data_IF_443432517921
#
_entry.id   IF_443432517921
#
_cell.length_a   1.000
_cell.length_b   1.000
_cell.length_c   1.000
_cell.angle_alpha   90.00
_cell.angle_beta   90.00
_cell.angle_gamma   90.00
#
_symmetry.space_group_name_H-M   'P 1'
#
loop_
_entity.id
_entity.type
_entity.pdbx_description
1 polymer ?
#
# COMPACT_ATOMS: atom_id res chain seq x y z
N UNK A 1 -4.11 -21.03 -9.68
CA UNK A 1 -4.82 -21.22 -7.97
C UNK A 1 -4.39 -19.78 -8.05
N UNK A 2 -5.68 -18.95 -7.16
CA UNK A 2 -5.61 -17.89 -6.54
C UNK A 2 -5.83 -17.35 -5.38
N UNK A 3 -5.33 -16.92 -4.51
CA UNK A 3 -5.79 -16.47 -2.90
C UNK A 3 -6.98 -15.25 -3.21
N UNK A 4 -7.80 -15.49 -2.95
CA UNK A 4 -8.66 -14.32 -3.29
C UNK A 4 -9.99 -14.07 -1.65
N UNK A 5 -9.63 -13.15 -1.33
CA UNK A 5 -10.96 -12.49 -0.52
C UNK A 5 -12.03 -12.40 -0.93
N UNK A 6 -12.88 -13.13 0.30
CA UNK A 6 -14.25 -13.46 -0.09
C UNK A 6 -15.13 -12.42 0.42
N UNK A 7 -16.13 -12.16 0.40
CA UNK A 7 -17.55 -11.33 1.04
C UNK A 7 -18.58 -11.92 0.82
N UNK A 8 -19.79 -12.25 0.89
CA UNK A 8 -19.66 -13.09 2.46
C UNK A 8 -18.62 -14.37 2.07
N UNK A 9 -17.77 -14.30 3.02
CA UNK A 9 -16.48 -15.91 2.92
C UNK A 9 -16.96 -16.76 3.66
N UNK A 10 -18.06 -17.03 4.72
CA UNK A 10 -18.59 -17.81 5.21
C UNK A 10 -19.11 -18.84 4.18
N UNK A 11 -20.04 -18.29 3.12
CA UNK A 11 -20.78 -18.99 2.50
C UNK A 11 -20.01 -20.17 1.12
N UNK A 12 -18.87 -19.74 0.86
CA UNK A 12 -17.99 -20.36 0.56
C UNK A 12 -17.00 -21.28 1.04
N UNK A 13 -17.17 -22.57 1.03
CA UNK A 13 -16.79 -23.72 1.36
C UNK A 13 -16.01 -23.83 0.57
N UNK A 14 -14.77 -24.94 0.49
CA UNK A 14 -14.42 -25.98 0.04
C UNK A 14 -15.31 -26.75 -1.12
N UNK A 15 -14.82 -27.30 -2.22
CA UNK A 15 -16.03 -27.52 -3.09
C UNK A 15 -17.28 -27.05 -3.96
N UNK A 16 -17.39 -25.79 -3.84
CA UNK A 16 -18.39 -25.29 -3.73
C UNK A 16 -17.82 -24.02 -5.07
N UNK A 17 -18.54 -24.06 -5.97
CA UNK A 17 -18.73 -23.49 -7.56
C UNK A 17 -19.21 -22.02 -7.64
N UNK A 18 -18.47 -21.30 -7.98
CA UNK A 18 -18.66 -19.90 -8.14
C UNK A 18 -19.08 -19.58 -9.56
N UNK A 19 -19.87 -18.89 -10.26
CA UNK A 19 -20.44 -18.63 -11.82
C UNK A 19 -20.41 -17.21 -11.73
N UNK A 20 -18.76 -17.08 -12.82
CA UNK A 20 -19.12 -15.57 -13.40
C UNK A 20 -18.99 -15.87 -14.65
N UNK A 21 -19.72 -15.32 -15.34
CA UNK A 21 -20.28 -14.61 -17.37
C UNK A 21 -19.97 -16.26 -17.77
N UNK A 22 -20.77 -17.39 -17.31
CA UNK A 22 -20.73 -18.73 -17.97
C UNK A 22 -19.43 -19.67 -17.35
N UNK A 23 -18.38 -18.74 -17.02
CA UNK A 23 -17.02 -19.79 -16.20
C UNK A 23 -17.49 -20.05 -15.13
N UNK A 24 -16.69 -21.13 -14.53
CA UNK A 24 -16.74 -21.75 -13.44
C UNK A 24 -15.39 -21.74 -12.44
N UNK A 25 -15.91 -21.42 -11.00
CA UNK A 25 -14.35 -20.97 -10.45
C UNK A 25 -14.81 -21.93 -9.06
N UNK A 26 -13.71 -22.62 -9.02
CA UNK A 26 -13.66 -23.92 -8.11
C UNK A 26 -13.38 -23.57 -6.37
N UNK A 27 -13.82 -23.03 -5.35
CA UNK A 27 -12.97 -23.32 -4.12
C UNK A 27 -12.13 -24.15 -4.13
N UNK A 28 -11.17 -24.16 -3.89
CA UNK A 28 -10.66 -25.34 -3.63
C UNK A 28 -10.49 -25.61 -2.22
N UNK A 29 -9.97 -24.53 -1.08
CA UNK A 29 -9.47 -24.32 0.43
C UNK A 29 -10.21 -22.86 0.51
N UNK A 30 -10.51 -23.32 2.23
CA UNK A 30 -10.86 -22.17 2.93
C UNK A 30 -9.14 -21.69 3.87
N UNK A 31 -8.87 -20.85 3.61
CA UNK A 31 -8.07 -19.93 4.26
C UNK A 31 -8.27 -18.95 5.22
N UNK A 32 -7.80 -18.57 6.20
CA UNK A 32 -7.78 -17.77 7.59
C UNK A 32 -8.77 -16.45 6.77
N UNK A 33 -9.11 -15.78 7.78
CA UNK A 33 -9.42 -14.33 7.47
C UNK A 33 -10.46 -13.33 6.23
N UNK A 34 -11.20 -15.11 5.97
CA UNK A 34 -12.27 -14.99 5.17
C UNK A 34 -11.53 -15.04 3.29
N UNK A 35 -10.21 -15.79 3.55
CA UNK A 35 -9.15 -15.82 2.21
C UNK A 35 -9.81 -17.37 1.33
N UNK A 36 -10.18 -17.26 0.41
CA UNK A 36 -10.45 -18.74 -0.55
C UNK A 36 -9.33 -19.09 -1.60
N UNK A 37 -8.93 -20.32 -1.24
CA UNK A 37 -7.71 -20.34 -2.48
C UNK A 37 -8.68 -20.92 -3.37
N UNK A 38 -9.16 -20.45 -4.84
CA UNK A 38 -9.69 -20.21 -5.88
C UNK A 38 -9.53 -20.99 -7.28
N UNK A 39 -9.60 -22.01 -8.10
CA UNK A 39 -9.22 -22.13 -8.96
C UNK A 39 -10.21 -22.10 -10.29
N UNK A 40 -9.99 -21.52 -11.31
CA UNK A 40 -10.32 -21.15 -12.67
C UNK A 40 -9.95 -22.56 -13.13
N UNK A 41 -11.63 -23.09 -13.29
CA UNK A 41 -11.26 -24.27 -14.48
C UNK A 41 -11.52 -24.21 -15.53
N UNK A 42 -11.11 -24.71 -16.80
CA UNK A 42 -11.12 -24.51 -17.65
C UNK A 42 -10.85 -23.55 -18.50
N UNK A 43 -10.65 -22.04 -18.21
CA UNK A 43 -10.66 -20.92 -18.35
C UNK A 43 -9.46 -20.11 -17.88
N UNK A 44 -8.69 -18.99 -18.70
CA UNK A 44 -8.33 -17.73 -18.57
C UNK A 44 -8.43 -16.89 -16.97
N UNK A 45 -7.93 -16.64 -16.34
CA UNK A 45 -8.43 -16.18 -15.37
C UNK A 45 -8.20 -15.24 -15.51
N UNK A 46 -7.21 -14.11 -16.24
CA UNK A 46 -6.43 -13.13 -16.14
C UNK A 46 -7.88 -12.42 -17.21
N UNK A 47 -8.22 -13.05 -18.25
CA UNK A 47 -9.10 -12.65 -19.50
C UNK A 47 -10.29 -12.40 -18.73
N UNK A 48 -10.70 -13.55 -17.67
CA UNK A 48 -12.32 -13.23 -16.91
C UNK A 48 -12.29 -12.21 -16.16
N UNK A 49 -11.00 -11.50 -15.16
CA UNK A 49 -10.51 -10.85 -14.41
C UNK A 49 -10.87 -9.62 -15.04
N UNK A 50 -10.19 -9.78 -16.43
CA UNK A 50 -10.19 -8.50 -17.15
C UNK A 50 -11.39 -8.41 -17.43
N UNK A 51 -11.90 -9.07 -18.01
CA UNK A 51 -13.65 -8.65 -18.81
C UNK A 51 -14.71 -8.55 -17.67
N UNK A 52 -15.18 -9.12 -16.42
CA UNK A 52 -15.71 -9.19 -15.32
C UNK A 52 -14.81 -8.57 -14.27
N UNK A 53 -14.12 -8.26 -13.90
CA UNK A 53 -13.36 -7.47 -12.49
C UNK A 53 -13.91 -6.34 -12.65
N UNK A 54 -14.16 -5.49 -11.34
CA UNK A 54 -14.72 -4.34 -11.45
C UNK A 54 -13.51 -3.83 -10.62
N UNK A 55 -12.81 -2.50 -10.38
CA UNK A 55 -12.15 -1.78 -9.19
C UNK A 55 -12.78 -1.92 -8.28
N UNK A 56 -11.72 -2.25 -7.46
CA UNK A 56 -11.90 -2.27 -5.87
C UNK A 56 -12.16 -0.89 -5.02
N UNK A 57 -13.01 -0.01 -5.48
CA UNK A 57 -13.20 0.78 -4.24
C UNK A 57 -13.51 1.08 -3.49
N UNK A 58 -12.70 1.91 -2.54
CA UNK A 58 -13.38 2.17 -1.07
C UNK A 58 -14.43 1.99 -0.65
N UNK A 59 -14.90 1.42 0.50
CA UNK A 59 -15.90 1.75 1.20
C UNK A 59 -16.85 2.70 1.17
N UNK A 60 -16.06 4.11 1.43
CA UNK A 60 -16.64 5.43 1.66
C UNK A 60 -16.99 5.87 0.02
N UNK A 61 -16.61 5.34 -1.07
CA UNK A 61 -17.03 5.73 -2.31
C UNK A 61 -18.04 4.77 -2.75
N UNK A 62 -19.44 5.63 -2.79
CA UNK A 62 -20.72 4.74 -3.05
C UNK A 62 -21.08 5.01 -4.12
N UNK A 63 -20.47 4.50 -5.57
CA UNK A 63 -21.06 4.53 -6.51
C UNK A 63 -19.68 3.02 -7.34
N UNK A 64 -20.64 3.17 -8.71
CA UNK A 64 -19.94 1.84 -9.69
C UNK A 64 -18.44 2.39 -9.73
N UNK A 65 -17.67 1.37 -10.43
CA UNK A 65 -16.41 1.78 -11.38
C UNK A 65 -16.36 2.18 -12.55
N UNK A 66 -15.86 3.40 -12.96
CA UNK A 66 -15.66 4.06 -14.57
C UNK A 66 -14.40 3.24 -14.65
N UNK A 67 -14.42 3.74 -16.61
CA UNK A 67 -13.45 3.49 -16.98
C UNK A 67 -12.27 4.30 -16.65
N UNK A 68 -12.05 5.64 -16.01
CA UNK A 68 -11.83 6.32 -15.54
C UNK A 68 -10.68 5.68 -14.16
N UNK A 69 -11.86 5.20 -13.58
CA UNK A 69 -10.97 4.50 -12.20
C UNK A 69 -10.41 3.24 -12.51
N UNK A 70 -10.42 3.05 -14.05
CA UNK A 70 -9.84 1.96 -14.16
C UNK A 70 -8.40 2.02 -14.59
N UNK A 71 -8.18 3.77 -14.91
CA UNK A 71 -6.71 4.04 -15.82
C UNK A 71 -6.51 4.69 -14.13
N UNK A 72 -7.03 5.10 -13.65
CA UNK A 72 -6.61 5.95 -12.52
C UNK A 72 -5.70 4.93 -11.59
N UNK A 73 -6.89 3.81 -11.04
CA UNK A 73 -6.29 3.16 -9.85
C UNK A 73 -5.26 2.30 -9.85
N UNK A 74 -3.53 2.79 -11.08
CA UNK A 74 -2.81 2.42 -10.85
C UNK A 74 -1.63 3.41 -10.91
N UNK A 75 -0.82 3.31 -10.19
CA UNK A 75 0.49 4.50 -10.87
C UNK A 75 1.32 4.64 -12.33
N UNK A 76 1.46 5.68 -12.35
CA UNK A 76 1.93 5.83 -14.15
C UNK A 76 3.38 5.11 -14.40
N UNK A 77 3.83 4.53 -13.05
CA UNK A 77 5.13 3.84 -13.43
C UNK A 77 4.99 2.38 -12.50
N UNK A 78 3.54 1.81 -12.63
CA UNK A 78 3.53 0.40 -12.56
C UNK A 78 3.85 -0.18 -13.80
N UNK A 79 4.66 -1.34 -13.57
CA UNK A 79 4.71 -2.24 -14.68
C UNK A 79 4.39 -4.03 -14.51
N UNK A 80 3.84 -3.99 -13.51
CA UNK A 80 2.95 -5.15 -13.19
C UNK A 80 2.24 -5.10 -12.77
N UNK A 81 0.80 -5.83 -12.84
CA UNK A 81 -0.70 -6.13 -13.12
C UNK A 81 -1.22 -6.88 -11.59
N UNK A 82 -0.66 -6.60 -10.41
CA UNK A 82 -0.40 -7.59 -9.60
C UNK A 82 -1.25 -7.03 -8.06
N UNK A 83 -1.01 -5.93 -7.86
CA UNK A 83 -1.08 -5.65 -6.69
C UNK A 83 -2.76 -5.26 -6.45
N UNK A 84 -3.35 -5.62 -5.48
CA UNK A 84 -4.76 -5.72 -5.32
C UNK A 84 -5.73 -4.40 -4.92
N UNK A 85 -4.66 -3.73 -3.98
CA UNK A 85 -4.75 -2.07 -3.76
C UNK A 85 -3.71 -1.54 -4.58
N UNK A 86 -4.16 0.05 -4.88
CA UNK A 86 -3.62 0.83 -5.56
C UNK A 86 -2.66 1.39 -4.59
N UNK A 87 -0.89 1.60 -4.49
CA UNK A 87 -0.60 2.30 -3.90
C UNK A 87 -0.95 3.89 -4.13
N UNK A 88 -1.89 4.53 -3.11
CA UNK A 88 -2.60 5.67 -3.48
C UNK A 88 -2.06 6.84 -3.13
N UNK A 89 -0.93 7.32 -2.52
CA UNK A 89 0.34 7.93 -2.60
C UNK A 89 1.05 8.68 -3.63
N UNK A 90 1.16 7.14 -4.01
CA UNK A 90 1.90 6.67 -5.69
C UNK A 90 1.07 7.58 -6.84
N UNK A 91 -0.59 7.98 -6.73
CA UNK A 91 -1.28 8.63 -7.52
C UNK A 91 -1.21 9.66 -8.15
N UNK A 92 -0.34 10.63 -7.08
CA UNK A 92 -0.23 11.85 -7.84
C UNK A 92 0.73 12.39 -8.05
N UNK A 93 1.56 11.20 -8.43
CA UNK A 93 2.60 11.43 -9.95
C UNK A 93 2.11 11.25 -10.64
N UNK A 94 2.31 11.89 -11.64
CA UNK A 94 1.81 11.97 -13.41
C UNK A 94 3.52 11.53 -14.24
N UNK A 95 3.93 11.53 -15.26
CA UNK A 95 4.78 11.55 -15.74
C UNK A 95 5.79 12.57 -16.00
N UNK A 96 5.14 13.46 -16.15
CA UNK A 96 5.22 15.22 -16.14
C UNK A 96 5.89 15.22 -14.75
N UNK A 97 5.63 15.26 -13.56
CA UNK A 97 6.08 15.42 -12.36
C UNK A 97 7.59 14.07 -12.08
N UNK A 98 7.44 13.10 -12.23
CA UNK A 98 8.99 12.42 -12.46
C UNK A 98 9.81 12.91 -13.54
N UNK A 99 9.07 13.00 -14.68
CA UNK A 99 10.37 13.34 -15.49
C UNK A 99 11.03 14.82 -15.23
N UNK A 100 9.98 15.52 -14.43
CA UNK A 100 10.56 17.07 -13.44
C UNK A 100 11.69 16.74 -12.35
N UNK A 101 11.01 15.96 -11.49
CA UNK A 101 11.91 15.36 -10.56
C UNK A 101 13.52 14.88 -11.00
N UNK A 102 13.02 14.05 -11.77
CA UNK A 102 14.65 13.39 -12.68
C UNK A 102 15.55 14.78 -13.18
N UNK A 103 14.98 15.75 -13.91
CA UNK A 103 15.68 16.14 -14.65
C UNK A 103 16.53 17.29 -13.18
N UNK A 104 15.67 16.97 -12.44
CA UNK A 104 16.57 17.95 -11.32
C UNK A 104 17.49 17.18 -10.43
N UNK A 105 17.78 16.43 -10.95
CA UNK A 105 19.29 15.21 -10.52
C UNK A 105 18.41 14.19 -9.24
N UNK A 106 17.33 14.13 -9.10
CA UNK A 106 16.86 13.34 -7.73
C UNK A 106 16.90 11.72 -8.04
N UNK A 107 17.21 11.34 -7.55
CA UNK A 107 17.09 9.52 -8.03
C UNK A 107 15.94 9.04 -7.87
N UNK A 108 15.30 7.62 -8.79
CA UNK A 108 13.97 8.04 -8.55
C UNK A 108 14.49 5.74 -8.59
N UNK A 109 14.28 4.90 -7.41
CA UNK A 109 14.27 3.60 -6.78
C UNK A 109 12.66 3.62 -6.94
N UNK A 110 12.26 2.02 -7.37
CA UNK A 110 11.13 1.76 -7.67
C UNK A 110 11.22 0.18 -6.62
N UNK A 111 10.30 0.00 -5.89
CA UNK A 111 10.18 -0.96 -5.15
C UNK A 111 9.12 -1.96 -5.69
N UNK A 112 8.71 -3.10 -5.71
CA UNK A 112 7.18 -3.76 -5.78
C UNK A 112 6.74 -3.87 -4.42
N UNK A 113 5.25 -3.59 -4.70
CA UNK A 113 4.55 -3.87 -3.30
C UNK A 113 3.47 -4.64 -3.60
N UNK A 114 3.64 -5.56 -2.76
CA UNK A 114 1.88 -6.95 -2.99
C UNK A 114 1.51 -6.34 -2.43
N UNK A 115 0.57 -5.29 -2.07
CA UNK A 115 -0.60 -4.94 -1.15
C UNK A 115 -1.50 -5.43 -0.85
N UNK A 116 -1.89 -6.21 -0.10
CA UNK A 116 -3.08 -7.33 0.07
C UNK A 116 -3.88 -6.44 0.67
N UNK A 117 -5.45 -7.35 1.19
CA UNK A 117 -6.72 -6.79 1.03
C UNK A 117 -6.14 -6.33 2.94
N UNK A 118 -5.31 -6.77 3.74
CA UNK A 118 -5.03 -6.62 5.34
C UNK A 118 -4.96 -4.97 5.32
N UNK A 119 -4.59 -4.60 4.58
CA UNK A 119 -4.56 -2.59 4.53
C UNK A 119 -5.62 -1.96 4.69
N UNK A 120 -7.13 -2.34 4.60
CA UNK A 120 -8.34 -1.91 4.39
C UNK A 120 -8.80 -2.36 6.05
N UNK A 121 -7.80 -2.80 6.50
CA UNK A 121 -9.39 -3.08 7.57
C UNK A 121 -8.74 -2.55 9.39
N UNK A 122 -9.36 -2.16 9.83
CA UNK A 122 -9.77 -1.19 11.01
C UNK A 122 -9.02 -1.87 12.30
N UNK A 123 -8.38 -0.86 12.95
CA UNK A 123 -7.72 -1.31 14.36
C UNK A 123 -8.63 -2.29 15.60
N UNK A 124 -8.79 -3.32 15.62
CA UNK A 124 -9.77 -4.08 16.01
C UNK A 124 -9.52 -4.32 17.29
N UNK A 125 -8.40 -3.50 18.07
CA UNK A 125 -7.89 -3.84 19.44
C UNK A 125 -8.07 -2.94 20.65
N UNK A 126 -8.49 -3.34 21.44
CA UNK A 126 -8.31 -2.02 22.90
C UNK A 126 -7.21 -1.29 23.15
N UNK A 127 -5.88 -2.33 23.22
CA UNK A 127 -4.48 -1.74 23.09
C UNK A 127 -3.82 -2.09 22.03
N UNK A 128 -2.71 -0.96 21.79
CA UNK A 128 -2.25 -0.74 20.23
C UNK A 128 -1.13 -2.00 19.92
N UNK A 129 -0.56 -2.55 21.53
CA UNK A 129 0.46 -3.33 22.10
C UNK A 129 -0.24 -5.18 21.65
N UNK A 130 -1.57 -5.01 21.47
CA UNK A 130 -2.24 -6.07 21.05
C UNK A 130 -2.58 -6.70 19.68
N UNK A 131 -2.32 -5.23 18.71
CA UNK A 131 -2.44 -5.15 17.40
C UNK A 131 -1.70 -5.82 16.44
N UNK A 132 -2.28 -6.78 15.89
CA UNK A 132 -1.38 -7.83 15.04
C UNK A 132 -1.06 -6.82 13.40
N UNK A 133 -0.25 -6.24 12.90
CA UNK A 133 -0.45 -6.00 11.58
C UNK A 133 -0.46 -7.34 10.92
N UNK A 134 -0.78 -6.38 9.70
CA UNK A 134 -1.00 -7.92 8.62
C UNK A 134 0.59 -7.50 8.09
N UNK A 135 0.82 -8.72 6.95
CA UNK A 135 2.19 -8.95 6.48
C UNK A 135 1.82 -8.81 4.83
N UNK A 136 2.68 -7.42 4.73
CA UNK A 136 3.04 -7.06 3.42
C UNK A 136 4.49 -7.50 2.50
N UNK A 137 3.83 -7.78 1.54
CA UNK A 137 4.88 -8.70 0.88
C UNK A 137 5.63 -7.27 -0.12
N UNK A 138 6.75 -7.39 -0.31
CA UNK A 138 7.78 -6.52 -0.95
C UNK A 138 8.29 -7.33 -1.98
N UNK A 139 9.03 -7.08 -2.72
CA UNK A 139 10.18 -6.93 -3.65
C UNK A 139 11.30 -5.75 -3.66
N UNK A 140 12.57 -5.80 -3.82
CA UNK A 140 13.59 -4.56 -4.01
C UNK A 140 14.81 -5.56 -4.90
N UNK A 141 14.45 -4.90 -6.17
CA UNK A 141 15.83 -5.13 -7.20
C UNK A 141 17.18 -4.88 -6.51
N UNK A 142 18.00 -5.47 -7.33
CA UNK A 142 19.66 -5.10 -7.20
C UNK A 142 19.56 -3.49 -7.76
N UNK A 143 18.74 -2.83 -8.44
CA UNK A 143 18.63 -1.39 -8.89
C UNK A 143 18.73 -0.26 -7.73
N UNK A 144 17.13 -1.44 -7.36
CA UNK A 144 16.74 -0.03 -6.36
C UNK A 144 17.62 -0.43 -4.62
N UNK A 145 17.99 -1.47 -4.70
CA UNK A 145 19.01 -1.59 -3.38
C UNK A 145 20.18 -0.74 -3.82
N UNK A 146 20.81 -0.73 -4.67
CA UNK A 146 21.83 0.14 -4.88
C UNK A 146 22.11 1.67 -4.94
N UNK A 147 20.31 2.22 -5.39
CA UNK A 147 19.93 3.95 -5.50
C UNK A 147 20.19 4.11 -3.83
N UNK A 148 19.23 2.83 -3.43
CA UNK A 148 18.77 3.50 -1.70
C UNK A 148 20.08 3.34 -0.48
N UNK A 149 20.58 2.27 -1.07
CA UNK A 149 22.32 1.84 -0.26
C UNK A 149 22.88 3.00 -0.84
N UNK A 150 23.37 3.41 -1.97
CA UNK A 150 24.38 4.87 -2.06
C UNK A 150 23.60 6.57 -1.59
N UNK A 151 22.33 6.53 -1.29
CA UNK A 151 21.76 7.33 -0.72
C UNK A 151 22.32 7.61 0.73
N UNK A 152 21.95 6.41 1.53
CA UNK A 152 21.95 5.99 2.62
C UNK A 152 23.76 6.55 2.97
N UNK A 153 24.35 6.03 2.40
CA UNK A 153 25.99 6.16 2.75
C UNK A 153 26.38 7.78 2.67
N UNK A 154 26.17 8.09 1.30
CA UNK A 154 26.19 9.43 0.97
C UNK A 154 25.61 11.02 1.89
N UNK A 155 24.69 10.12 3.00
CA UNK A 155 23.41 10.71 3.77
C UNK A 155 22.49 11.81 3.34
N UNK A 156 22.43 11.19 1.81
CA UNK A 156 21.00 12.00 1.11
C UNK A 156 20.37 11.83 1.33
N UNK A 157 19.02 13.03 1.18
CA UNK A 157 17.64 12.44 1.50
C UNK A 157 17.17 11.53 0.86
N UNK A 158 16.28 10.85 1.81
CA UNK A 158 15.40 9.56 1.40
C UNK A 158 13.70 10.12 1.47
N UNK A 159 13.10 10.06 0.46
CA UNK A 159 11.75 10.69 0.38
C UNK A 159 11.39 9.58 0.40
N UNK A 160 10.04 8.72 1.07
CA UNK A 160 9.34 6.95 1.04
C UNK A 160 8.01 8.38 0.07
N UNK A 161 7.86 7.52 -0.75
CA UNK A 161 6.00 7.65 -1.03
C UNK A 161 5.01 7.07 -1.01
N UNK A 162 4.33 6.43 0.08
CA UNK A 162 3.33 5.87 0.81
C UNK A 162 4.22 5.72 2.20
N UNK A 163 2.84 5.11 3.03
CA UNK A 163 3.49 4.61 4.51
C UNK A 163 3.83 2.74 4.12
N UNK A 164 3.47 2.55 3.39
CA UNK A 164 3.87 0.99 3.01
C UNK A 164 5.61 0.72 2.78
N UNK A 165 5.88 1.87 1.85
CA UNK A 165 7.32 2.30 1.71
C UNK A 165 8.08 2.62 2.45
N UNK A 166 7.49 3.17 3.70
CA UNK A 166 8.53 3.51 4.46
C UNK A 166 8.58 2.18 5.89
N UNK A 167 7.28 1.60 5.88
CA UNK A 167 7.58 -0.09 6.75
C UNK A 167 8.54 -0.65 6.20
N UNK A 168 8.64 -1.14 4.83
CA UNK A 168 9.81 -1.98 3.70
C UNK A 168 10.91 -1.42 4.35
N UNK A 169 11.01 0.44 4.34
CA UNK A 169 12.64 0.62 4.25
C UNK A 169 13.21 0.73 5.72
N UNK A 170 11.81 0.92 6.57
CA UNK A 170 12.43 0.71 8.01
C UNK A 170 12.86 -0.59 8.65
N UNK A 171 11.97 -1.91 7.87
CA UNK A 171 11.87 -2.72 8.75
C UNK A 171 13.46 -3.80 7.90
N UNK A 172 13.38 -3.16 6.95
CA UNK A 172 15.27 -3.59 5.92
C UNK A 172 16.21 -3.16 6.84
N UNK A 173 16.19 -2.14 7.30
CA UNK A 173 17.21 -1.21 8.29
C UNK A 173 17.20 -1.92 9.92
N UNK A 174 16.43 -2.06 10.08
CA UNK A 174 15.94 -2.81 11.22
C UNK A 174 16.88 -3.96 11.32
N UNK A 175 16.28 -4.81 10.52
CA UNK A 175 16.56 -6.30 10.65
C UNK A 175 18.05 -6.75 9.74
N UNK A 176 18.53 -5.85 9.23
CA UNK A 176 19.70 -5.96 8.42
C UNK A 176 21.02 -4.73 8.05
N UNK A 177 20.28 -3.82 8.74
CA UNK A 177 21.36 -2.49 9.02
C UNK A 177 21.47 -1.77 7.60
N UNK A 178 21.04 -2.30 6.41
CA UNK A 178 21.29 -2.04 5.05
C UNK A 178 20.32 -2.43 4.08
N UNK A 179 20.05 -2.06 3.44
CA UNK A 179 18.71 -2.56 2.06
C UNK A 179 19.20 -3.77 1.31
N UNK A 180 18.28 -5.24 1.42
CA UNK A 180 19.10 -6.18 0.51
C UNK A 180 17.81 -6.16 -0.56
N UNK A 181 18.73 -6.76 -1.64
CA UNK A 181 17.69 -7.60 -2.63
C UNK A 181 16.84 -8.72 -2.31
N UNK A 182 15.78 -8.63 -3.10
CA UNK A 182 15.12 -10.22 -2.81
C UNK A 182 13.39 -9.81 -3.04
N UNK A 183 12.73 -10.57 -2.25
CA UNK A 183 11.49 -10.94 -1.91
C UNK A 183 11.65 -11.22 -0.37
N UNK A 184 10.76 -10.39 -0.10
CA UNK A 184 10.32 -10.04 1.64
C UNK A 184 9.01 -10.13 1.95
N UNK A 185 8.72 -9.84 3.20
CA UNK A 185 7.46 -9.65 3.70
C UNK A 185 7.51 -8.82 5.13
N UNK A 186 6.78 -7.94 5.69
CA UNK A 186 6.99 -6.72 6.46
C UNK A 186 5.56 -7.04 7.12
N UNK A 187 5.66 -7.10 8.85
CA UNK A 187 4.29 -6.53 9.52
C UNK A 187 4.88 -5.73 10.84
N UNK A 188 5.91 -4.41 10.45
CA UNK A 188 6.66 -3.79 11.02
C UNK A 188 5.55 -3.07 11.81
N UNK A 189 5.23 -2.98 12.75
CA UNK A 189 4.12 -1.87 13.38
C UNK A 189 5.17 -0.91 13.96
N UNK A 190 4.57 0.82 12.82
CA UNK A 190 5.42 2.31 13.76
C UNK A 190 4.92 3.10 14.21
N UNK A 191 5.36 2.82 15.64
CA UNK A 191 4.23 4.05 16.36
C UNK A 191 4.86 4.95 16.97
N UNK A 192 4.11 5.67 18.10
CA UNK A 192 5.09 7.02 18.44
C UNK A 192 6.36 6.65 19.20
N UNK A 193 7.30 7.03 19.13
CA UNK A 193 8.80 6.94 19.40
C UNK A 193 10.05 5.72 18.79
N UNK A 194 9.38 5.43 17.65
CA UNK A 194 9.82 5.12 16.62
C UNK A 194 11.21 5.66 15.99
N UNK A 195 12.56 4.84 15.91
CA UNK A 195 13.41 5.65 15.52
C UNK A 195 13.61 5.44 13.89
N UNK A 196 13.34 6.06 13.24
CA UNK A 196 13.64 6.20 11.51
C UNK A 196 15.09 6.50 11.08
N UNK A 197 15.36 5.34 10.17
CA UNK A 197 16.69 5.02 10.14
C UNK A 197 17.13 5.30 8.62
N UNK A 198 15.94 5.25 8.03
CA UNK A 198 16.08 5.27 6.63
C UNK A 198 15.23 6.67 5.70
N UNK A 199 14.22 6.78 6.47
CA UNK A 199 13.07 7.50 5.46
C UNK A 199 13.49 9.27 6.08
N UNK A 200 14.15 10.00 5.47
CA UNK A 200 14.32 11.75 5.77
C UNK A 200 12.80 12.26 5.41
N UNK A 201 12.08 12.01 4.55
CA UNK A 201 10.51 12.65 4.22
C UNK A 201 9.93 11.64 3.43
N UNK A 202 8.53 11.43 4.14
CA UNK A 202 7.51 11.25 3.69
C UNK A 202 6.53 11.58 2.62
N UNK A 203 5.78 10.98 1.16
CA UNK A 203 4.71 11.67 0.82
C UNK A 203 3.66 10.65 0.81
N UNK A 204 2.30 11.46 2.02
CA UNK A 204 1.37 10.04 1.86
C UNK A 204 0.15 11.29 1.77
N UNK A 205 -0.83 10.49 2.30
CA UNK A 205 -2.49 10.63 1.50
C UNK A 205 -2.62 11.31 3.32
N UNK A 206 -3.94 11.81 3.62
CA UNK A 206 -4.63 11.93 4.69
C UNK A 206 -5.50 10.56 5.25
N UNK A 207 -5.09 10.27 6.60
CA UNK A 207 -5.64 8.94 7.45
C UNK A 207 -6.51 9.23 8.34
N UNK A 208 -7.39 8.36 8.43
CA UNK A 208 -8.45 7.84 9.00
C UNK A 208 -7.89 8.62 10.29
N UNK A 209 -8.88 8.54 11.57
CA UNK A 209 -8.67 8.92 13.04
C UNK A 209 -8.64 7.69 13.72
N UNK A 210 -7.98 7.09 14.35
CA UNK A 210 -8.12 5.47 15.00
C UNK A 210 -7.31 4.62 14.07
N UNK A 211 -6.31 4.69 13.19
CA UNK A 211 -5.54 4.32 12.02
C UNK A 211 -4.00 3.60 12.43
N UNK A 212 -3.96 2.34 12.17
CA UNK A 212 -1.90 2.56 12.38
C UNK A 212 -1.16 3.10 11.21
N UNK A 213 -1.99 3.81 10.45
CA UNK A 213 -1.37 4.45 9.56
C UNK A 213 -1.01 6.10 9.72
N UNK A 214 -2.40 6.79 10.67
CA UNK A 214 -2.38 7.96 11.68
C UNK A 214 -1.14 7.76 12.34
N UNK A 215 -0.85 6.75 13.08
CA UNK A 215 0.37 6.51 14.15
C UNK A 215 1.33 6.59 13.59
N UNK A 216 1.63 5.69 12.34
CA UNK A 216 2.86 5.60 11.80
C UNK A 216 3.17 7.08 11.55
N UNK A 217 2.39 8.16 10.90
CA UNK A 217 2.38 9.38 10.51
C UNK A 217 2.83 10.05 12.06
N UNK A 218 1.81 10.25 13.10
CA UNK A 218 2.38 10.44 14.23
C UNK A 218 3.64 10.38 15.06
N UNK A 219 4.55 8.94 14.39
CA UNK A 219 5.65 8.46 14.62
C UNK A 219 6.85 9.40 13.95
N UNK A 220 6.39 9.38 12.65
CA UNK A 220 7.29 10.38 11.99
C UNK A 220 7.25 11.97 12.44
N UNK A 221 6.57 12.30 12.76
CA UNK A 221 6.01 13.77 13.55
C UNK A 221 5.23 13.72 14.38
N UNK A 222 5.73 14.22 15.31
CA UNK A 222 5.25 14.98 16.53
C UNK A 222 3.64 15.00 16.77
N UNK A 223 2.72 14.20 17.41
CA UNK A 223 1.21 13.80 17.02
C UNK A 223 0.30 15.03 17.13
N UNK A 224 1.13 16.43 18.10
CA UNK A 224 0.71 17.80 18.13
C UNK A 224 0.43 18.79 17.02
N UNK A 225 1.85 18.20 16.01
CA UNK A 225 1.90 18.99 14.27
C UNK A 225 0.73 18.39 13.22
N UNK A 226 0.57 16.60 14.10
CA UNK A 226 0.38 16.43 12.86
C UNK A 226 -1.42 16.21 12.81
N UNK A 227 -1.64 16.27 14.60
CA UNK A 227 -3.52 16.70 14.23
C UNK A 227 -3.48 18.22 14.17
N UNK A 228 -2.42 19.80 14.39
CA UNK A 228 -2.82 21.11 13.70
C UNK A 228 -3.05 20.98 12.95
N UNK A 229 -2.57 19.76 11.87
CA UNK A 229 -2.23 19.50 10.11
C UNK A 229 -3.79 19.32 9.17
N UNK A 230 -3.95 18.27 10.59
CA UNK A 230 -5.14 17.53 9.70
C UNK A 230 -6.14 18.84 10.05
N UNK A 231 -6.30 19.84 11.36
CA UNK A 231 -7.27 20.40 11.65
C UNK A 231 -7.33 21.68 10.61
N UNK A 232 -6.38 22.33 10.28
CA UNK A 232 -6.46 23.01 9.30
C UNK A 232 -6.53 22.13 7.91
N UNK A 233 -6.55 21.38 7.46
CA UNK A 233 -6.67 20.81 6.13
C UNK A 233 -8.49 20.42 6.26
N UNK A 234 -9.22 20.02 7.31
CA UNK A 234 -10.42 20.32 7.68
C UNK A 234 -10.88 21.47 7.02
N UNK A 235 -10.33 22.43 8.05
CA UNK A 235 -10.74 23.79 7.82
C UNK A 235 -10.79 24.48 6.63
N UNK A 236 -9.56 24.15 5.43
CA UNK A 236 -9.49 24.65 4.59
C UNK A 236 -9.90 23.55 3.14
N UNK A 237 -10.73 22.57 3.59
CA UNK A 237 -11.86 21.38 2.65
C UNK A 237 -11.12 21.07 1.99
N UNK A 238 -9.65 20.50 2.41
CA UNK A 238 -9.03 19.13 2.00
C UNK A 238 -9.86 18.10 1.87
N UNK A 239 -9.41 17.29 0.69
CA UNK A 239 -9.80 15.62 0.48
C UNK A 239 -9.00 14.95 1.26
N UNK A 240 -9.85 14.24 2.05
CA UNK A 240 -8.96 12.80 2.73
C UNK A 240 -9.19 12.03 2.11
N UNK A 241 -8.19 10.77 2.52
CA UNK A 241 -8.60 9.36 2.28
C UNK A 241 -7.60 8.91 1.09
N UNK A 242 -7.92 7.64 0.41
CA UNK A 242 -7.28 6.83 -0.89
C UNK A 242 -7.26 8.05 -1.85
N UNK A 243 -8.08 8.95 -2.49
CA UNK A 243 -8.51 9.70 -3.30
C UNK A 243 -8.72 11.34 -3.31
N UNK A 244 -7.87 11.41 -1.80
CA UNK A 244 -7.96 12.77 -1.02
C UNK A 244 -6.96 13.78 -1.79
N UNK A 245 -6.40 14.48 -1.10
CA UNK A 245 -4.90 15.37 -1.16
C UNK A 245 -3.92 14.49 -0.37
N UNK A 246 -2.77 14.90 -0.93
CA UNK A 246 -1.45 14.49 -0.57
C UNK A 246 -0.79 15.13 0.62
N UNK A 247 -0.06 15.02 1.46
CA UNK A 247 0.83 15.27 2.53
C UNK A 247 2.00 14.62 2.13
N UNK A 248 3.01 16.27 2.20
CA UNK A 248 4.39 15.89 2.51
C UNK A 248 5.03 16.12 3.63
N UNK A 249 6.17 15.49 4.53
CA UNK A 249 6.26 15.53 5.79
C UNK A 249 7.76 15.19 5.24
N UNK A 250 8.59 16.29 6.42
CA UNK A 250 9.99 16.50 6.15
C UNK A 250 10.26 16.12 7.71
N UNK A 251 11.25 15.50 7.99
CA UNK A 251 12.32 15.21 9.26
C UNK A 251 12.93 16.61 9.15
N UNK A 252 13.42 17.38 9.98
CA UNK A 252 14.49 17.88 10.25
C UNK A 252 15.56 17.35 10.58
N UNK A 253 16.77 16.97 9.93
CA UNK A 253 18.21 16.28 10.63
C UNK A 253 18.81 17.28 11.16
#
# INVERSE_FOLDING_TARGET
RWEVLCKPSRKLKSGEEIFVGGNILLVTKECEEGIREIEFTNCDSENIIKKYGKVPLPPYIRREDTKEDRRNYQTVYAKEGYSVAAPTAGLHFTKRVLNSIACKGVEIARIRLDVGLGTFKPVATEFVEEHKMHSEHYFISEEAKRKINSALKEKRRIVAVGTTVVRTLEDQMLKNGKIKEGDFETDIFITPGFEFKAVDAMITNFHLPETTLLMLVSAFKRREIIMSAYEEAVKEGYLFYSYGDAMLLINKK
#
